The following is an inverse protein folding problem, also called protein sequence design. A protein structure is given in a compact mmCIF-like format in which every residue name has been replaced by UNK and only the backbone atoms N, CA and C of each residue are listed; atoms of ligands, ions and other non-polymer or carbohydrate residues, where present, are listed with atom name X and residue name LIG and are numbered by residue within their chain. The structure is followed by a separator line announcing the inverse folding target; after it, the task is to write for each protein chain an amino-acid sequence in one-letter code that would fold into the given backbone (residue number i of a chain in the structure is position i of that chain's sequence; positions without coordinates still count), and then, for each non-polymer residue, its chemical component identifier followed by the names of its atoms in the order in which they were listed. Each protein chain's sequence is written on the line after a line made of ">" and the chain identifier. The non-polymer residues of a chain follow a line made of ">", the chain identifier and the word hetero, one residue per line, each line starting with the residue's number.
data_IF_630239372917
#
_entry.id   IF_630239372917
#
_cell.length_a   1.000
_cell.length_b   1.000
_cell.length_c   1.000
_cell.angle_alpha   90.00
_cell.angle_beta   90.00
_cell.angle_gamma   90.00
#
_symmetry.space_group_name_H-M   'P 1'
#
loop_
_entity.id
_entity.type
_entity.pdbx_description
1 polymer ?
#
# COMPACT_ATOMS: atom_id res chain seq x y z
N UNK A 1 2.17 -14.02 32.45
CA UNK A 1 2.63 -12.87 31.78
C UNK A 1 2.08 -12.56 30.18
N UNK A 2 1.23 -11.52 29.95
CA UNK A 2 0.36 -11.33 28.90
C UNK A 2 1.68 -10.07 28.52
N UNK A 3 2.54 -10.63 27.69
CA UNK A 3 3.59 -9.54 27.01
C UNK A 3 2.62 -8.57 26.09
N UNK A 4 2.71 -6.72 26.41
CA UNK A 4 1.65 -5.96 25.73
C UNK A 4 2.47 -5.68 24.65
N UNK A 5 3.14 -6.40 23.11
CA UNK A 5 4.38 -6.02 22.34
C UNK A 5 3.31 -5.73 21.13
N UNK A 6 3.56 -4.57 20.83
CA UNK A 6 3.00 -4.15 19.77
C UNK A 6 3.45 -5.07 18.50
N UNK A 7 2.55 -5.02 17.63
CA UNK A 7 2.44 -6.33 16.28
C UNK A 7 2.46 -4.92 15.03
N UNK A 8 3.11 -5.08 14.22
CA UNK A 8 3.08 -4.30 13.05
C UNK A 8 3.30 -4.75 11.62
N UNK A 9 2.24 -5.41 10.99
CA UNK A 9 2.05 -6.05 9.81
C UNK A 9 2.13 -5.50 8.54
N UNK A 10 2.79 -5.75 8.03
CA UNK A 10 3.15 -5.32 6.21
C UNK A 10 2.36 -6.26 5.19
N UNK A 11 0.96 -4.75 4.76
CA UNK A 11 0.42 -5.86 4.12
C UNK A 11 0.41 -5.00 2.75
N UNK A 12 -0.28 -5.41 1.62
CA UNK A 12 -0.61 -4.58 0.54
C UNK A 12 -1.68 -4.17 -0.18
N UNK A 13 -1.82 -3.76 -1.24
CA UNK A 13 -2.80 -2.77 -2.11
C UNK A 13 -3.58 -4.16 -2.38
N UNK A 14 -2.86 -4.97 -2.66
CA UNK A 14 -3.38 -6.42 -3.76
C UNK A 14 -4.78 -7.16 -3.16
N UNK A 15 -5.28 -6.29 -1.38
CA UNK A 15 -5.86 -7.07 -0.79
C UNK A 15 -7.00 -6.75 -1.34
N UNK A 16 -7.23 -5.31 -1.95
CA UNK A 16 -8.47 -4.54 -2.84
C UNK A 16 -8.60 -5.55 -4.13
N UNK A 17 -9.88 -5.28 -4.68
CA UNK A 17 -10.14 -5.55 -5.93
C UNK A 17 -9.41 -4.74 -7.08
N UNK A 18 -9.39 -4.70 -8.41
CA UNK A 18 -9.03 -3.61 -9.19
C UNK A 18 -10.65 -3.21 -9.71
N UNK A 19 -10.84 -1.50 -9.24
CA UNK A 19 -12.08 -0.96 -9.86
C UNK A 19 -11.94 0.22 -10.87
N UNK A 20 -12.79 0.68 -11.91
CA UNK A 20 -12.50 1.39 -12.73
C UNK A 20 -12.05 2.97 -11.61
N UNK A 21 -12.29 3.42 -10.77
CA UNK A 21 -12.44 4.87 -9.61
C UNK A 21 -11.20 4.66 -8.89
N UNK A 22 -10.68 3.18 -8.12
CA UNK A 22 -10.17 3.09 -7.11
C UNK A 22 -10.26 4.03 -6.14
N UNK A 23 -9.11 4.38 -5.41
CA UNK A 23 -9.40 5.28 -4.27
C UNK A 23 -10.11 4.36 -3.04
N UNK A 24 -9.83 3.28 -2.46
CA UNK A 24 -10.07 1.90 -1.51
C UNK A 24 -9.49 2.78 -0.14
N UNK A 25 -10.47 2.85 0.24
CA UNK A 25 -10.68 3.32 2.15
C UNK A 25 -9.82 1.95 2.78
N UNK A 26 -9.63 2.13 4.03
CA UNK A 26 -9.26 1.25 4.99
C UNK A 26 -10.91 0.51 4.95
N UNK A 27 -11.80 0.34 5.18
CA UNK A 27 -13.18 0.25 5.13
C UNK A 27 -13.68 -0.05 4.21
N UNK A 28 -13.04 0.01 2.83
CA UNK A 28 -13.54 -0.89 1.22
C UNK A 28 -13.65 -2.25 1.57
N UNK A 29 -13.89 -2.89 0.49
CA UNK A 29 -14.43 -4.35 0.44
C UNK A 29 -13.27 -4.64 -0.05
N UNK A 30 -13.15 -6.22 0.32
CA UNK A 30 -11.30 -6.97 -0.23
C UNK A 30 -11.65 -7.40 -0.96
N UNK A 31 -11.21 -8.41 -1.98
CA UNK A 31 -11.29 -9.03 -2.90
C UNK A 31 -9.69 -9.44 -3.69
N UNK A 32 -8.48 -9.97 -3.63
CA UNK A 32 -7.51 -10.26 -3.83
C UNK A 32 -7.46 -10.82 -5.65
N UNK A 33 -6.95 -10.18 -6.60
CA UNK A 33 -6.83 -10.67 -7.73
C UNK A 33 -5.47 -11.74 -7.75
N UNK A 34 -4.93 -11.96 -6.60
CA UNK A 34 -3.51 -12.59 -6.83
C UNK A 34 -3.28 -13.66 -5.36
N UNK A 35 -2.51 -14.82 -5.44
CA UNK A 35 -2.27 -15.43 -4.45
C UNK A 35 -1.71 -14.81 -3.91
N UNK A 36 -0.56 -13.49 -3.99
CA UNK A 36 0.08 -12.82 -3.47
C UNK A 36 -1.18 -12.24 -2.48
N UNK A 37 -1.89 -11.58 -2.64
CA UNK A 37 -2.87 -10.34 -1.91
C UNK A 37 -3.41 -11.21 -1.10
N UNK A 38 -3.88 -12.85 -1.74
CA UNK A 38 -4.32 -13.70 -0.96
C UNK A 38 -3.95 -14.25 0.73
N UNK A 39 -2.98 -14.30 0.06
CA UNK A 39 -1.77 -14.85 1.23
C UNK A 39 -1.75 -13.77 2.66
N UNK A 40 -1.48 -12.24 1.89
CA UNK A 40 -1.46 -10.80 2.70
C UNK A 40 -2.89 -10.79 3.74
N UNK A 41 -4.04 -10.92 2.84
CA UNK A 41 -5.32 -10.87 3.22
C UNK A 41 -5.96 -12.13 4.65
N UNK A 42 -5.17 -12.90 4.22
CA UNK A 42 -5.04 -14.04 5.09
C UNK A 42 -4.16 -13.56 6.67
N UNK A 43 -2.84 -13.37 6.02
CA UNK A 43 -2.12 -12.65 7.62
C UNK A 43 -3.38 -11.82 8.23
N UNK A 44 -3.71 -11.02 7.50
CA UNK A 44 -4.23 -9.53 8.06
C UNK A 44 -5.76 -10.19 8.74
N UNK A 45 -6.16 -11.19 8.60
CA UNK A 45 -7.32 -12.01 9.08
C UNK A 45 -6.82 -12.50 10.68
N UNK A 46 -5.65 -12.90 10.89
CA UNK A 46 -4.86 -13.43 11.98
C UNK A 46 -4.54 -12.20 12.83
N UNK A 47 -4.15 -11.17 12.48
CA UNK A 47 -3.34 -9.76 13.06
C UNK A 47 -4.51 -9.40 13.54
N UNK A 48 -5.44 -8.61 12.49
CA UNK A 48 -6.69 -7.87 13.34
C UNK A 48 -7.13 -8.36 14.66
N UNK A 49 -6.80 -9.58 14.88
CA UNK A 49 -7.81 -10.44 16.17
C UNK A 49 -6.76 -9.68 17.14
N UNK A 50 -5.57 -9.59 17.36
CA UNK A 50 -4.69 -8.83 18.19
C UNK A 50 -5.12 -7.00 18.43
N UNK A 51 -5.38 -6.82 19.20
CA UNK A 51 -5.63 -5.42 19.91
C UNK A 51 -4.87 -4.23 19.66
N UNK A 52 -3.38 -4.80 20.24
CA UNK A 52 -2.20 -3.94 20.27
C UNK A 52 -1.42 -4.30 18.87
N UNK A 53 -2.38 -4.26 17.21
CA UNK A 53 -1.75 -4.43 16.24
C UNK A 53 -2.17 -3.11 15.34
N UNK A 54 -1.08 -2.75 13.99
CA UNK A 54 -1.29 -2.19 13.25
C UNK A 54 -0.90 -3.01 11.67
N UNK A 55 -1.69 -3.15 10.73
CA UNK A 55 -1.69 -3.34 9.57
C UNK A 55 -1.62 -2.22 8.91
N UNK A 56 -0.02 -2.37 7.36
CA UNK A 56 -0.04 -0.87 6.76
C UNK A 56 -0.44 -2.04 5.44
N UNK A 57 -1.36 -1.32 4.88
CA UNK A 57 -1.60 -1.35 3.26
C UNK A 57 -0.73 -0.93 2.89
N UNK A 58 0.27 -1.38 1.57
CA UNK A 58 1.05 -0.72 0.86
C UNK A 58 1.08 -0.79 -0.44
N UNK A 59 2.13 -0.11 -1.41
CA UNK A 59 1.93 0.01 -2.61
C UNK A 59 3.45 0.15 -2.81
N UNK A 60 4.25 -0.88 -2.24
CA UNK A 60 6.09 -0.41 -2.28
C UNK A 60 6.13 -0.64 -3.62
N UNK A 61 7.47 0.48 -3.73
CA UNK A 61 8.10 0.57 -4.88
C UNK A 61 9.80 0.54 -4.42
N UNK A 62 10.50 -0.44 -5.36
CA UNK A 62 11.83 -0.48 -5.43
C UNK A 62 12.66 1.09 -5.75
N UNK A 63 13.64 1.28 -5.42
CA UNK A 63 14.41 2.34 -5.97
C UNK A 63 16.10 2.05 -5.45
N UNK A 64 16.57 2.07 -7.14
CA UNK A 64 16.36 2.16 -8.66
C UNK A 64 14.75 1.33 -8.77
N UNK A 65 14.04 1.51 -9.42
CA UNK A 65 13.05 0.80 -10.31
C UNK A 65 13.64 -0.55 -10.75
N UNK A 66 13.59 -1.78 -10.96
CA UNK A 66 14.49 -3.19 -11.08
C UNK A 66 13.56 -3.20 -12.40
N UNK A 67 12.74 -2.85 -13.13
CA UNK A 67 12.13 -3.46 -14.51
C UNK A 67 12.42 -2.64 -15.36
N UNK A 68 13.06 -2.45 -16.66
CA UNK A 68 13.20 -2.17 -18.15
C UNK A 68 11.65 -1.01 -18.27
N UNK A 69 10.72 -1.96 -18.02
CA UNK A 69 9.42 -1.21 -18.46
C UNK A 69 8.66 -1.31 -17.56
N UNK A 70 7.18 0.14 -17.44
CA UNK A 70 6.50 0.29 -16.44
C UNK A 70 5.28 0.53 -17.19
N UNK A 71 4.53 0.25 -16.74
CA UNK A 71 2.95 0.09 -17.52
C UNK A 71 1.78 1.49 -17.20
N UNK A 72 1.83 2.10 -18.45
CA UNK A 72 0.62 3.09 -18.14
C UNK A 72 -0.52 3.62 -17.67
N UNK A 73 -0.95 2.12 -17.63
CA UNK A 73 -2.84 1.69 -17.69
C UNK A 73 -2.54 0.53 -15.88
N UNK A 74 -1.62 0.46 -15.73
CA UNK A 74 -1.92 0.23 -14.04
C UNK A 74 -1.36 1.30 -12.98
N UNK A 75 -2.35 1.65 -12.47
CA UNK A 75 -2.94 2.47 -11.13
C UNK A 75 -2.28 2.46 -9.62
N UNK A 76 -1.86 2.99 -9.06
CA UNK A 76 -1.82 2.60 -7.84
C UNK A 76 -1.36 4.16 -6.87
N UNK A 77 -0.97 3.87 -5.66
CA UNK A 77 -0.84 4.76 -4.43
C UNK A 77 0.56 4.63 -4.20
N UNK A 78 1.63 4.45 -5.31
CA UNK A 78 3.21 3.73 -5.16
C UNK A 78 3.94 4.66 -3.80
N UNK A 79 4.57 4.33 -3.11
CA UNK A 79 5.59 4.52 -2.12
C UNK A 79 6.84 4.05 -2.30
N UNK A 80 8.47 4.68 -2.50
CA UNK A 80 9.74 4.00 -2.30
C UNK A 80 9.92 3.75 -1.22
N UNK A 81 10.48 2.33 -0.89
CA UNK A 81 10.70 1.36 0.33
C UNK A 81 11.19 1.90 1.33
N UNK A 82 12.51 3.14 1.21
CA UNK A 82 12.84 4.01 2.59
C UNK A 82 12.06 5.43 2.46
N UNK A 83 11.13 5.72 2.04
CA UNK A 83 9.91 6.71 2.55
C UNK A 83 8.95 5.58 3.59
N UNK A 84 8.47 4.30 2.46
CA UNK A 84 7.34 3.84 3.55
C UNK A 84 7.87 3.35 4.94
N UNK A 85 9.17 3.01 4.95
CA UNK A 85 10.12 2.78 5.87
C UNK A 85 10.54 4.27 6.88
N UNK A 86 10.39 5.34 6.68
CA UNK A 86 10.14 6.42 7.58
C UNK A 86 8.64 6.72 7.89
N UNK A 87 7.60 6.43 6.96
CA UNK A 87 6.31 6.33 7.23
C UNK A 87 6.13 5.37 8.60
N UNK A 88 6.34 4.20 8.01
CA UNK A 88 6.18 3.19 9.36
C UNK A 88 6.66 3.51 10.66
N UNK A 89 7.75 4.44 10.81
CA UNK A 89 8.31 4.96 11.87
C UNK A 89 7.49 5.67 12.97
N UNK A 90 6.40 6.21 11.59
CA UNK A 90 6.19 7.82 12.16
C UNK A 90 4.64 7.14 12.69
N UNK A 91 4.42 5.70 12.54
CA UNK A 91 2.95 5.27 13.01
C UNK A 91 3.26 4.49 13.64
N UNK A 92 4.26 4.31 14.49
CA UNK A 92 4.51 3.12 15.61
C UNK A 92 3.20 2.88 16.64
N UNK A 93 3.01 4.33 17.38
CA UNK A 93 1.94 4.45 17.89
C UNK A 93 -0.09 4.14 17.34
N UNK A 94 0.32 4.01 16.33
CA UNK A 94 -1.20 3.82 15.90
C UNK A 94 -1.84 2.35 15.55
N UNK A 95 -3.10 2.06 15.84
CA UNK A 95 -3.66 0.80 15.79
C UNK A 95 -4.67 1.01 14.72
N UNK A 96 -4.89 -0.75 14.20
CA UNK A 96 -5.78 -0.38 13.27
C UNK A 96 -5.23 -1.01 11.55
N UNK A 97 -5.81 -0.43 11.01
CA UNK A 97 -5.73 -0.45 9.67
C UNK A 97 -5.20 0.64 9.17
N UNK A 98 -4.11 1.15 8.11
CA UNK A 98 -3.97 1.83 7.66
C UNK A 98 -3.29 2.14 6.49
N UNK A 99 -4.15 2.76 5.12
CA UNK A 99 -3.31 2.62 3.48
C UNK A 99 -1.86 3.31 3.64
N UNK A 100 -1.52 3.37 3.75
CA UNK A 100 0.17 3.81 3.17
C UNK A 100 0.46 4.14 1.50
N UNK A 101 1.02 5.07 1.20
CA UNK A 101 0.95 5.33 -0.48
C UNK A 101 1.34 6.66 -0.33
N UNK A 102 1.63 6.87 -2.02
CA UNK A 102 1.64 8.24 -2.29
C UNK A 102 0.29 8.72 -3.18
N UNK A 103 0.42 10.19 -4.03
CA UNK A 103 -0.68 10.27 -4.90
C UNK A 103 -0.56 9.02 -5.67
N UNK A 104 -2.34 9.05 -6.07
CA UNK A 104 -2.79 7.94 -7.26
C UNK A 104 -2.34 8.77 -8.54
N UNK A 105 -1.65 7.64 -9.07
CA UNK A 105 -1.37 7.89 -10.29
C UNK A 105 -0.55 6.68 -11.02
N UNK A 106 -0.17 6.30 -12.29
CA UNK A 106 0.05 4.99 -13.12
C UNK A 106 1.45 4.86 -12.63
N UNK A 107 1.93 3.64 -12.49
CA UNK A 107 3.33 3.15 -11.86
C UNK A 107 4.61 4.19 -13.08
N UNK A 108 4.21 3.41 -14.24
CA UNK A 108 4.73 4.52 -15.33
C UNK A 108 4.83 6.31 -14.58
N UNK A 109 4.26 7.27 -14.20
CA UNK A 109 4.33 8.24 -14.36
C UNK A 109 4.96 8.54 -12.95
N UNK A 110 4.48 7.53 -11.32
CA UNK A 110 5.61 7.65 -10.75
C UNK A 110 6.88 7.20 -10.84
N UNK A 111 7.10 5.96 -11.68
CA UNK A 111 9.19 5.92 -11.78
C UNK A 111 9.44 6.49 -12.48
N UNK A 112 8.89 7.68 -13.89
CA UNK A 112 9.63 8.35 -15.10
C UNK A 112 9.67 10.01 -14.31
N UNK A 113 9.28 10.04 -12.63
CA UNK A 113 9.50 11.18 -12.08
C UNK A 113 10.86 10.75 -11.95
N UNK A 114 11.55 9.86 -11.18
CA UNK A 114 12.90 9.18 -11.28
C UNK A 114 13.64 9.01 -11.58
N UNK A 115 13.57 7.97 -12.84
CA UNK A 115 14.45 7.44 -13.84
C UNK A 115 13.65 7.22 -15.10
N UNK A 116 14.16 7.00 -16.10
CA UNK A 116 14.34 6.94 -17.47
C UNK A 116 13.12 5.23 -17.02
N UNK A 117 12.14 4.96 -17.65
CA UNK A 117 11.42 3.29 -18.28
C UNK A 117 11.31 3.63 -19.62
N UNK A 118 10.72 2.58 -20.19
CA UNK A 118 9.92 2.19 -21.26
C UNK A 118 8.56 2.08 -20.75
N UNK A 119 6.96 2.57 -21.17
CA UNK A 119 6.23 2.55 -21.25
C UNK A 119 5.20 1.34 -22.12
N UNK A 120 4.67 0.62 -21.00
CA UNK A 120 4.73 -0.55 -21.30
C UNK A 120 2.72 -0.51 -21.47
N UNK A 121 2.02 -1.67 -21.66
CA UNK A 121 0.41 -2.04 -21.64
C UNK A 121 0.44 -2.83 -20.78
N UNK A 122 -0.49 -2.84 -19.92
CA UNK A 122 -0.82 -4.34 -18.85
C UNK A 122 -2.12 -5.06 -19.67
N UNK A 123 -2.22 -6.55 -19.70
CA UNK A 123 -3.43 -6.85 -20.23
C UNK A 123 -4.56 -6.53 -19.34
N UNK A 124 -5.71 -5.60 -19.55
CA UNK A 124 -6.87 -5.14 -19.05
C UNK A 124 -5.96 -3.61 -17.86
N UNK A 125 -6.70 -3.28 -17.53
CA UNK A 125 -6.88 -1.72 -16.48
C UNK A 125 -6.75 -2.60 -15.24
N UNK A 126 -5.71 -1.83 -14.38
CA UNK A 126 -5.29 -2.46 -13.30
C UNK A 126 -5.38 -1.72 -11.97
N UNK A 127 -6.41 -0.81 -11.30
CA UNK A 127 -6.40 0.12 -10.26
C UNK A 127 -6.79 -0.38 -9.15
N UNK A 128 -5.78 -0.11 -8.26
CA UNK A 128 -5.67 -0.49 -6.94
C UNK A 128 -5.68 0.41 -6.17
N UNK A 129 -5.38 2.08 -6.28
CA UNK A 129 -5.28 3.28 -5.64
C UNK A 129 -5.99 3.35 -4.93
N UNK A 130 -5.24 3.45 -3.25
CA UNK A 130 -5.61 3.48 -2.01
C UNK A 130 -6.31 5.17 -1.64
N UNK A 131 -7.45 5.48 -0.90
CA UNK A 131 -7.48 6.95 -0.16
C UNK A 131 -6.50 6.38 1.53
N UNK A 132 -5.49 7.65 1.00
CA UNK A 132 -4.68 7.82 1.98
C UNK A 132 -4.85 9.11 3.11
N UNK A 133 -6.06 9.64 3.44
CA UNK A 133 -6.12 10.72 4.29
C UNK A 133 -6.27 10.16 5.44
N UNK A 134 -6.35 8.65 6.40
CA UNK A 134 -5.88 8.76 7.36
C UNK A 134 -4.34 8.51 7.59
N UNK A 135 -3.68 8.13 6.69
CA UNK A 135 -2.42 8.16 7.05
C UNK A 135 -1.69 10.03 7.26
N UNK A 136 -2.33 10.83 5.74
CA UNK A 136 -2.01 12.00 5.94
C UNK A 136 -2.42 12.88 7.43
N UNK A 137 -3.92 12.20 8.08
CA UNK A 137 -4.20 12.90 9.14
C UNK A 137 -3.37 12.58 10.49
N UNK A 138 -2.82 11.20 10.51
CA UNK A 138 -1.82 10.50 11.56
C UNK A 138 -0.74 11.41 11.56
N UNK A 139 0.02 11.72 10.43
CA UNK A 139 1.30 12.13 9.80
C UNK A 139 1.18 13.69 10.73
N UNK A 140 0.08 14.66 10.45
CA UNK A 140 -0.13 15.87 10.07
C UNK A 140 0.09 16.06 11.86
N UNK A 141 -0.44 15.16 12.66
CA UNK A 141 -0.59 15.25 14.41
C UNK A 141 1.33 15.19 15.04
N UNK A 142 1.72 14.56 14.12
CA UNK A 142 2.97 14.67 14.58
C UNK A 142 4.46 15.92 14.10
N UNK A 143 3.57 17.11 13.28
CA UNK A 143 4.64 18.08 13.33
C UNK A 143 4.55 19.00 14.57
#
# INVERSE_FOLDING_TARGET
>A
ISLDIKLIYISTDYVYPSTEIGMHSESSALLPFTNYGWSKLGGECAVQMYDNSLILRMAMCEKPFPHPKTYDNVYKSSIFNDEAAKVTLLLLDEVGIINIGGKAQSIHNFVSSHQTTEAAQHDGHQNTTMNIDRMNNALSRRR
#
